data_IF_136614308604
#
_entry.id   IF_136614308604
#
_cell.length_a   1.000
_cell.length_b   1.000
_cell.length_c   1.000
_cell.angle_alpha   90.00
_cell.angle_beta   90.00
_cell.angle_gamma   90.00
#
_symmetry.space_group_name_H-M   'P 1'
#
loop_
_entity.id
_entity.type
_entity.pdbx_description
1 polymer ?
#
# COMPACT_ATOMS: atom_id res chain seq x y z
N UNK A 1 -32.29 -10.47 9.32
CA UNK A 1 -31.50 -9.19 9.02
C UNK A 1 -30.43 -8.62 8.60
N UNK A 2 -30.01 -9.01 7.38
CA UNK A 2 -29.07 -8.60 6.62
C UNK A 2 -28.18 -7.70 6.93
N UNK A 3 -26.74 -8.14 8.29
CA UNK A 3 -25.93 -7.00 8.62
C UNK A 3 -25.16 -6.81 7.09
N UNK A 4 -25.60 -5.20 6.82
CA UNK A 4 -25.18 -4.41 6.03
C UNK A 4 -23.67 -4.72 6.25
N UNK A 5 -22.41 -4.60 5.36
CA UNK A 5 -20.77 -5.03 5.61
C UNK A 5 -20.93 -2.91 5.97
N UNK A 6 -19.34 -3.25 7.01
CA UNK A 6 -18.69 -1.72 7.44
C UNK A 6 -18.38 -0.93 6.33
N UNK A 7 -17.90 -1.76 5.14
CA UNK A 7 -17.75 -1.32 3.54
C UNK A 7 -19.05 -0.15 3.33
N UNK A 8 -19.91 -0.41 2.64
CA UNK A 8 -22.02 -0.27 2.16
C UNK A 8 -21.99 0.92 3.39
N UNK A 9 -21.59 0.61 4.58
CA UNK A 9 -22.14 1.52 5.94
C UNK A 9 -21.53 2.81 5.08
N UNK A 10 -20.20 2.75 5.10
CA UNK A 10 -19.65 3.48 4.99
C UNK A 10 -20.09 4.56 3.15
N UNK A 11 -20.39 4.20 2.33
CA UNK A 11 -20.68 4.16 0.90
C UNK A 11 -22.20 5.17 1.17
N UNK A 12 -23.41 4.25 2.14
CA UNK A 12 -24.69 4.67 2.24
C UNK A 12 -24.50 6.17 3.57
N UNK A 13 -23.14 6.38 4.03
CA UNK A 13 -22.60 7.66 5.26
C UNK A 13 -22.73 8.63 4.14
N UNK A 14 -21.77 8.34 3.07
CA UNK A 14 -21.25 9.30 2.23
C UNK A 14 -22.14 9.96 1.14
N UNK A 15 -23.06 9.16 0.69
CA UNK A 15 -24.41 9.30 -0.01
C UNK A 15 -25.61 10.11 0.70
N UNK A 16 -25.25 10.64 1.75
CA UNK A 16 -26.61 11.18 2.74
C UNK A 16 -25.90 12.65 3.07
N UNK A 17 -24.34 12.70 2.61
CA UNK A 17 -23.62 14.00 2.56
C UNK A 17 -24.55 14.81 1.28
N UNK A 18 -23.91 16.29 1.34
CA UNK A 18 -24.65 17.10 0.43
C UNK A 18 -23.49 16.60 -0.58
N UNK A 19 -24.00 17.59 -1.84
CA UNK A 19 -23.03 17.15 -3.03
C UNK A 19 -21.51 17.62 -2.97
N UNK A 20 -21.26 18.85 -2.07
CA UNK A 20 -20.19 19.60 -2.42
C UNK A 20 -19.51 18.98 -0.80
N UNK A 21 -20.63 18.44 0.00
CA UNK A 21 -19.42 17.76 1.16
C UNK A 21 -18.77 16.29 0.76
N UNK A 22 -19.61 15.92 -0.58
CA UNK A 22 -19.14 14.90 -0.97
C UNK A 22 -17.86 14.75 -2.13
N UNK A 23 -18.15 16.11 -2.88
CA UNK A 23 -17.08 16.55 -3.36
C UNK A 23 -15.46 16.74 -2.71
N UNK A 24 -15.78 17.56 -1.53
CA UNK A 24 -14.67 17.72 -0.71
C UNK A 24 -14.16 16.56 0.09
N UNK A 25 -15.21 15.40 0.42
CA UNK A 25 -14.88 14.24 0.83
C UNK A 25 -13.76 13.41 0.07
N UNK A 26 -14.70 13.11 -1.02
CA UNK A 26 -13.88 12.74 -2.49
C UNK A 26 -11.95 12.93 -1.88
N UNK A 27 -11.82 14.32 -2.43
CA UNK A 27 -10.53 15.15 -2.83
C UNK A 27 -9.94 14.80 -1.39
N UNK A 28 -10.58 14.65 -0.20
CA UNK A 28 -9.35 15.18 0.85
C UNK A 28 -9.34 13.61 0.97
N UNK A 29 -9.83 12.38 0.75
CA UNK A 29 -9.72 11.03 0.59
C UNK A 29 -8.41 10.43 -0.32
N UNK A 30 -8.19 11.27 -1.52
CA UNK A 30 -7.55 10.92 -2.55
C UNK A 30 -6.25 11.46 -2.01
N UNK A 31 -6.02 12.37 -2.06
CA UNK A 31 -5.37 13.02 -1.02
C UNK A 31 -4.29 11.96 -0.05
N UNK A 32 -5.21 11.93 0.76
CA UNK A 32 -4.57 10.66 1.98
C UNK A 32 -4.40 9.57 1.32
N UNK A 33 -4.88 8.99 0.52
CA UNK A 33 -4.79 7.59 0.08
C UNK A 33 -3.33 7.66 -0.56
N UNK A 34 -3.43 8.75 -1.41
CA UNK A 34 -1.32 9.01 -2.01
C UNK A 34 -0.47 9.08 -0.97
N UNK A 35 -1.02 9.98 0.77
CA UNK A 35 0.00 10.04 1.44
C UNK A 35 0.45 8.94 1.25
N UNK A 36 -0.65 8.38 2.00
CA UNK A 36 0.00 6.55 2.63
C UNK A 36 0.07 5.81 1.96
N UNK A 37 0.18 5.65 0.34
CA UNK A 37 0.87 5.05 -0.57
C UNK A 37 2.69 5.22 -0.45
N UNK A 38 2.44 6.70 -0.66
CA UNK A 38 3.98 7.22 -0.64
C UNK A 38 4.82 7.07 0.96
N UNK A 39 4.12 6.49 1.52
CA UNK A 39 5.01 6.29 2.93
C UNK A 39 5.00 4.54 3.17
N UNK A 40 3.97 4.12 2.87
CA UNK A 40 4.48 2.32 2.55
C UNK A 40 5.66 2.31 1.57
N UNK A 41 5.68 2.75 0.43
CA UNK A 41 6.69 3.16 -0.63
C UNK A 41 8.26 3.56 -0.46
N UNK A 42 8.13 4.60 0.85
CA UNK A 42 9.08 4.98 1.43
C UNK A 42 9.53 4.18 3.10
N UNK A 43 8.93 3.22 3.12
CA UNK A 43 9.22 2.07 4.27
C UNK A 43 9.85 1.59 3.21
N UNK A 44 9.15 0.70 2.42
CA UNK A 44 9.66 -0.58 1.13
C UNK A 44 11.01 0.11 0.83
N UNK A 45 11.67 1.21 0.27
CA UNK A 45 12.45 1.47 0.19
C UNK A 45 13.72 1.91 1.33
N UNK A 46 13.67 2.33 2.64
CA UNK A 46 14.16 2.33 3.62
C UNK A 46 14.72 0.17 4.20
N UNK A 47 13.81 -0.18 4.34
CA UNK A 47 14.43 -1.67 4.16
C UNK A 47 14.85 -1.69 3.44
N UNK A 48 14.94 -2.24 2.09
CA UNK A 48 15.63 -2.35 0.78
C UNK A 48 17.38 -1.42 1.20
N UNK A 49 17.26 -0.14 1.53
CA UNK A 49 18.65 0.78 1.84
C UNK A 49 19.06 -0.06 3.36
N UNK A 50 18.49 -0.54 4.21
CA UNK A 50 18.95 -1.34 5.38
C UNK A 50 19.38 -2.34 4.97
N UNK A 51 19.02 -3.41 4.20
CA UNK A 51 19.23 -4.86 3.69
C UNK A 51 20.52 -4.75 3.14
N UNK A 52 20.78 -3.43 2.25
CA UNK A 52 21.84 -3.38 0.94
C UNK A 52 22.82 -3.42 2.03
N UNK A 53 22.81 -1.75 3.20
CA UNK A 53 24.02 -1.50 4.03
C UNK A 53 24.16 -2.44 4.88
N UNK A 54 23.68 -3.68 5.23
CA UNK A 54 23.83 -4.83 6.32
C UNK A 54 24.31 -5.84 5.55
N UNK A 55 24.50 -5.84 4.20
CA UNK A 55 25.17 -6.74 2.75
C UNK A 55 24.21 -8.12 2.89
N UNK A 56 22.84 -7.57 2.87
CA UNK A 56 21.73 -8.76 2.75
C UNK A 56 21.41 -9.05 1.74
N UNK A 57 21.73 -8.00 0.43
CA UNK A 57 21.45 -8.09 -0.71
C UNK A 57 22.80 -8.30 -1.92
N UNK A 58 22.06 -9.88 -2.56
CA UNK A 58 23.51 -9.97 -3.28
C UNK A 58 22.79 -10.03 -5.00
N UNK A 59 23.96 -9.25 -5.52
CA UNK A 59 23.96 -9.07 -6.85
C UNK A 59 23.64 -10.30 -7.73
N UNK A 60 23.59 -11.04 -8.64
CA UNK A 60 23.35 -11.83 -9.70
C UNK A 60 23.24 -11.84 -10.72
N UNK A 61 23.55 -13.07 -11.55
CA UNK A 61 22.34 -13.27 -12.83
C UNK A 61 21.05 -14.38 -12.25
N UNK A 62 20.12 -14.15 -12.87
CA UNK A 62 19.23 -15.16 -13.06
C UNK A 62 19.50 -16.55 -12.65
N UNK A 63 20.18 -17.47 -13.80
CA UNK A 63 20.98 -18.25 -13.10
C UNK A 63 21.93 -18.38 -12.00
N UNK A 64 22.73 -17.45 -11.82
CA UNK A 64 23.04 -17.59 -10.16
C UNK A 64 22.41 -17.74 -9.08
N UNK A 65 21.23 -17.25 -9.06
CA UNK A 65 20.37 -16.81 -8.04
C UNK A 65 19.18 -18.50 -7.97
N UNK A 66 19.29 -18.89 -9.40
CA UNK A 66 18.30 -20.19 -9.05
C UNK A 66 19.52 -21.51 -8.55
N UNK A 67 20.61 -21.37 -8.48
CA UNK A 67 21.90 -22.18 -8.15
C UNK A 67 22.01 -21.88 -7.02
N UNK A 68 21.55 -20.86 -6.31
CA UNK A 68 21.52 -20.54 -4.86
C UNK A 68 20.37 -20.75 -4.39
N UNK A 69 18.93 -21.17 -4.88
CA UNK A 69 18.01 -22.04 -4.35
C UNK A 69 17.54 -23.53 -4.35
N UNK A 70 18.33 -24.02 -4.99
CA UNK A 70 18.70 -25.47 -5.33
C UNK A 70 19.73 -26.40 -4.71
N UNK A 71 20.24 -25.28 -3.76
CA UNK A 71 21.09 -25.68 -2.50
C UNK A 71 20.23 -26.16 -1.57
N UNK A 72 20.45 -27.65 -0.64
CA UNK A 72 19.49 -28.19 0.39
C UNK A 72 19.88 -27.41 1.60
#
# INVERSE_FOLDING_TARGET
MLKTSAFQQAIETVEKLSLEEQEILLDTLLKRFHLQRRLIISQEIQEIHQELAEGKVTFGSVDQFLEELDQP
#
